data_IF_707592141957
#
_entry.id   IF_707592141957
#
_cell.length_a   1.000
_cell.length_b   1.000
_cell.length_c   1.000
_cell.angle_alpha   90.00
_cell.angle_beta   90.00
_cell.angle_gamma   90.00
#
_symmetry.space_group_name_H-M   'P 1'
#
loop_
_entity.id
_entity.type
_entity.pdbx_description
1 polymer ?
#
# COMPACT_ATOMS: atom_id res chain seq x y z
N UNK A 1 -41.18 23.83 64.29
CA UNK A 1 -40.32 22.72 64.28
C UNK A 1 -40.03 22.06 63.05
N UNK A 2 -41.32 21.10 62.56
CA UNK A 2 -41.71 20.50 61.40
C UNK A 2 -41.50 21.23 60.01
N UNK A 3 -41.58 22.62 59.83
CA UNK A 3 -41.21 23.32 58.27
C UNK A 3 -40.23 23.61 58.31
N UNK A 4 -38.68 23.76 59.47
CA UNK A 4 -37.59 24.03 58.49
C UNK A 4 -36.99 22.64 58.57
N UNK A 5 -37.45 21.10 58.80
CA UNK A 5 -36.91 19.60 58.47
C UNK A 5 -37.39 19.76 57.15
N UNK A 6 -38.69 19.84 56.71
CA UNK A 6 -39.41 19.84 55.26
C UNK A 6 -38.33 20.62 54.25
N UNK A 7 -37.59 22.04 54.42
CA UNK A 7 -37.13 22.83 53.60
C UNK A 7 -35.75 22.34 53.38
N UNK A 8 -34.91 21.60 54.49
CA UNK A 8 -33.75 21.27 54.21
C UNK A 8 -33.77 19.40 53.29
N UNK A 9 -34.92 19.03 53.57
CA UNK A 9 -35.42 17.80 52.62
C UNK A 9 -34.98 18.29 51.18
N UNK A 10 -36.16 19.10 51.24
CA UNK A 10 -36.41 19.61 50.06
C UNK A 10 -34.93 20.17 48.78
N UNK A 11 -34.06 20.94 49.74
CA UNK A 11 -32.48 21.60 49.42
C UNK A 11 -31.92 20.23 48.79
N UNK A 12 -31.95 18.79 49.94
CA UNK A 12 -30.65 17.83 49.98
C UNK A 12 -31.34 17.01 48.65
N UNK A 13 -32.91 16.92 48.02
CA UNK A 13 -32.80 16.89 46.80
C UNK A 13 -32.81 17.19 45.64
N UNK A 14 -33.44 18.46 45.70
CA UNK A 14 -32.88 19.72 44.44
C UNK A 14 -31.19 19.06 44.25
N UNK A 15 -30.15 19.35 45.31
CA UNK A 15 -29.14 18.95 44.87
C UNK A 15 -28.73 17.23 44.13
N UNK A 16 -29.11 16.39 45.32
CA UNK A 16 -29.51 15.08 44.70
C UNK A 16 -29.53 15.03 42.61
N UNK A 17 -30.65 15.63 42.68
CA UNK A 17 -31.29 15.94 41.42
C UNK A 17 -30.60 16.31 40.39
N UNK A 18 -29.95 17.79 40.84
CA UNK A 18 -28.53 18.30 39.72
C UNK A 18 -27.89 17.71 39.74
N UNK A 19 -27.44 16.76 40.82
CA UNK A 19 -25.79 15.89 40.52
C UNK A 19 -26.18 14.57 39.42
N UNK A 20 -27.07 13.97 39.96
CA UNK A 20 -27.84 13.30 38.58
C UNK A 20 -27.83 13.39 37.59
N UNK A 21 -28.81 14.67 37.27
CA UNK A 21 -28.56 15.04 35.35
C UNK A 21 -27.20 15.75 35.50
N UNK A 22 -26.27 16.49 36.08
CA UNK A 22 -24.77 16.57 35.67
C UNK A 22 -24.41 15.15 34.91
N UNK A 23 -24.41 14.05 35.88
CA UNK A 23 -23.45 12.60 35.66
C UNK A 23 -24.03 12.72 34.38
N UNK A 24 -25.63 12.40 33.96
CA UNK A 24 -25.93 11.98 33.07
C UNK A 24 -25.61 12.76 31.76
N UNK A 25 -25.56 13.72 31.77
CA UNK A 25 -25.15 14.56 30.67
C UNK A 25 -23.65 14.50 30.66
N UNK A 26 -22.74 14.22 31.65
CA UNK A 26 -21.41 14.00 31.15
C UNK A 26 -21.53 12.59 30.46
N UNK A 27 -22.11 11.46 31.11
CA UNK A 27 -22.43 10.34 30.49
C UNK A 27 -22.26 10.46 28.88
N UNK A 28 -23.79 11.30 28.67
CA UNK A 28 -23.91 11.29 27.50
C UNK A 28 -22.82 11.54 26.38
N UNK A 29 -22.14 12.98 26.91
CA UNK A 29 -21.10 13.70 26.22
C UNK A 29 -19.57 12.34 26.05
N UNK A 30 -19.75 12.10 27.18
CA UNK A 30 -18.40 10.75 27.19
C UNK A 30 -18.81 9.65 25.92
N UNK A 31 -20.23 9.32 25.69
CA UNK A 31 -20.57 8.22 25.13
C UNK A 31 -20.21 8.94 23.30
N UNK A 32 -21.27 10.01 23.40
CA UNK A 32 -20.90 10.66 21.66
C UNK A 32 -19.35 10.67 21.79
N UNK A 33 -18.33 10.87 22.51
CA UNK A 33 -16.94 11.76 21.93
C UNK A 33 -16.50 10.31 21.27
N UNK A 34 -16.96 8.97 22.09
CA UNK A 34 -16.28 7.47 21.51
C UNK A 34 -16.57 7.22 20.26
N UNK A 35 -17.97 7.58 20.04
CA UNK A 35 -18.54 6.94 18.97
C UNK A 35 -18.06 7.49 18.05
N UNK A 36 -17.67 8.82 18.22
CA UNK A 36 -17.05 9.76 17.16
C UNK A 36 -15.78 9.63 16.99
N UNK A 37 -14.84 9.12 17.41
CA UNK A 37 -13.28 8.50 17.40
C UNK A 37 -13.70 7.19 16.52
N UNK A 38 -14.22 6.44 17.36
CA UNK A 38 -14.76 4.84 17.06
C UNK A 38 -14.99 5.05 15.17
N UNK A 39 -15.84 6.45 14.89
CA UNK A 39 -15.81 5.92 13.31
C UNK A 39 -15.37 6.93 12.47
N UNK A 40 -14.37 7.76 13.09
CA UNK A 40 -12.77 8.18 12.57
C UNK A 40 -11.95 7.05 12.63
N UNK A 41 -11.71 6.50 13.20
CA UNK A 41 -10.52 5.66 13.36
C UNK A 41 -11.54 4.50 11.99
N UNK A 42 -12.30 4.07 11.90
CA UNK A 42 -12.81 3.01 11.48
C UNK A 42 -12.76 3.69 9.84
N UNK A 43 -12.81 5.11 9.31
CA UNK A 43 -12.72 5.60 8.23
C UNK A 43 -11.69 5.54 7.90
N UNK A 44 -9.98 6.07 8.84
CA UNK A 44 -8.90 5.99 8.40
C UNK A 44 -8.63 4.50 7.94
N UNK A 45 -9.06 3.27 8.58
CA UNK A 45 -9.10 1.96 8.86
C UNK A 45 -9.14 1.38 7.15
N UNK A 46 -10.68 2.02 6.89
CA UNK A 46 -11.14 1.71 5.60
C UNK A 46 -10.33 2.34 4.25
N UNK A 47 -9.65 3.57 4.52
CA UNK A 47 -9.02 4.21 3.35
C UNK A 47 -7.54 4.00 3.09
N UNK A 48 -7.40 3.56 4.44
CA UNK A 48 -5.91 2.96 4.27
C UNK A 48 -5.77 1.40 3.55
N UNK A 49 -6.97 0.40 4.03
CA UNK A 49 -7.16 -0.59 3.46
C UNK A 49 -7.38 -0.82 1.57
N UNK A 50 -8.20 0.30 1.18
CA UNK A 50 -8.45 0.78 0.00
C UNK A 50 -7.33 0.81 -0.78
N UNK A 51 -5.99 2.16 0.06
CA UNK A 51 -5.51 2.42 -0.95
C UNK A 51 -4.56 1.47 -0.71
N UNK A 52 -3.82 0.32 0.24
CA UNK A 52 -2.84 -0.67 0.03
C UNK A 52 -3.95 -1.72 -1.21
N UNK A 53 -5.01 -1.97 -1.45
CA UNK A 53 -5.68 -3.13 -1.88
C UNK A 53 -5.29 -2.51 -3.42
N UNK A 54 -5.63 -1.21 -3.70
CA UNK A 54 -5.01 -0.32 -5.21
C UNK A 54 -3.76 -0.42 -5.51
N UNK A 55 -2.63 -0.04 -4.65
CA UNK A 55 -1.33 -0.64 -4.86
C UNK A 55 -1.06 -1.86 -5.08
N UNK A 56 -1.63 -2.57 -4.36
CA UNK A 56 -1.64 -4.38 -4.46
C UNK A 56 -2.02 -4.65 -6.14
N UNK A 57 -3.33 -4.32 -6.44
CA UNK A 57 -3.69 -4.27 -8.05
C UNK A 57 -2.83 -3.75 -8.99
N UNK A 58 -1.89 -2.49 -8.83
CA UNK A 58 -1.55 -2.26 -9.57
C UNK A 58 -0.29 -2.68 -9.90
N UNK A 59 0.92 -3.12 -8.98
CA UNK A 59 1.68 -4.28 -8.74
C UNK A 59 1.54 -5.24 -9.71
N UNK A 60 0.47 -6.05 -9.38
CA UNK A 60 0.31 -7.07 -9.46
C UNK A 60 -0.28 -6.74 -10.93
N UNK A 61 -0.83 -6.18 -11.80
CA UNK A 61 -0.89 -6.06 -13.08
C UNK A 61 0.67 -5.37 -14.24
N UNK A 62 1.28 -5.06 -13.21
CA UNK A 62 2.47 -5.11 -13.37
C UNK A 62 3.88 -5.92 -13.89
N UNK A 63 3.34 -7.02 -12.46
CA UNK A 63 3.88 -8.52 -12.45
C UNK A 63 3.51 -9.41 -13.58
N UNK A 64 2.41 -9.47 -13.98
CA UNK A 64 1.64 -9.98 -14.90
C UNK A 64 2.22 -9.84 -16.53
N UNK A 65 2.40 -8.58 -16.62
CA UNK A 65 2.79 -8.23 -18.16
C UNK A 65 4.26 -8.82 -17.99
N UNK A 66 5.37 -8.57 -16.80
CA UNK A 66 6.29 -9.17 -16.79
C UNK A 66 6.20 -10.42 -16.88
N UNK A 67 5.49 -11.43 -16.69
CA UNK A 67 5.27 -12.87 -16.55
C UNK A 67 4.96 -13.00 -18.52
N UNK A 68 4.10 -12.29 -18.83
CA UNK A 68 4.02 -12.34 -20.59
C UNK A 68 5.24 -12.44 -20.88
N UNK A 69 5.92 -11.37 -20.64
CA UNK A 69 7.44 -11.31 -21.73
C UNK A 69 8.12 -12.42 -20.85
N UNK A 70 8.37 -12.97 -19.89
CA UNK A 70 9.18 -14.02 -19.42
C UNK A 70 8.34 -15.75 -20.41
N UNK A 71 7.60 -15.50 -20.65
CA UNK A 71 6.54 -16.53 -21.15
C UNK A 71 7.20 -16.59 -22.55
N UNK A 72 6.89 -15.39 -22.86
CA UNK A 72 7.11 -15.19 -24.73
C UNK A 72 8.80 -15.70 -24.93
N UNK A 73 9.94 -15.12 -24.00
CA UNK A 73 11.09 -15.36 -24.14
C UNK A 73 11.35 -17.24 -24.14
N UNK A 74 10.92 -17.61 -22.85
CA UNK A 74 10.89 -19.03 -22.46
C UNK A 74 10.40 -19.86 -23.72
N UNK A 75 9.69 -19.42 -24.49
CA UNK A 75 8.67 -20.26 -25.85
C UNK A 75 9.90 -20.27 -26.59
N UNK A 76 10.78 -19.76 -26.44
CA UNK A 76 11.88 -19.88 -27.39
C UNK A 76 11.87 -18.48 -28.72
N UNK A 77 10.99 -18.03 -28.47
CA UNK A 77 10.79 -16.84 -29.62
C UNK A 77 11.92 -16.08 -29.19
N UNK A 78 12.74 -16.16 -30.66
CA UNK A 78 13.98 -14.69 -30.65
C UNK A 78 13.81 -13.77 -31.03
N UNK A 79 13.87 -12.70 -29.73
CA UNK A 79 12.76 -11.22 -29.85
C UNK A 79 14.24 -10.50 -30.13
N UNK A 80 14.26 -10.40 -31.70
CA UNK A 80 15.28 -8.86 -32.11
C UNK A 80 15.00 -7.87 -31.15
N UNK A 81 15.72 -7.16 -31.55
CA UNK A 81 15.98 -5.58 -30.41
C UNK A 81 14.58 -4.83 -30.93
N UNK A 82 14.34 -4.94 -32.17
CA UNK A 82 13.05 -3.99 -32.90
C UNK A 82 11.73 -4.61 -32.13
N UNK A 83 11.55 -6.13 -32.06
CA UNK A 83 10.48 -6.44 -31.11
C UNK A 83 10.47 -6.42 -29.75
N UNK A 84 11.67 -6.47 -29.09
CA UNK A 84 11.32 -6.39 -27.54
C UNK A 84 11.11 -4.53 -27.67
N UNK A 85 11.92 -3.77 -28.21
CA UNK A 85 11.74 -2.27 -27.74
C UNK A 85 9.76 -2.29 -28.34
N UNK A 86 8.99 -2.96 -29.11
CA UNK A 86 7.81 -2.05 -29.23
C UNK A 86 7.09 -3.32 -28.63
N UNK A 87 7.36 -4.53 -27.82
CA UNK A 87 6.73 -4.78 -26.80
C UNK A 87 6.78 -4.47 -25.43
N UNK A 88 8.02 -3.81 -24.76
CA UNK A 88 8.32 -3.22 -23.63
C UNK A 88 7.42 -1.69 -24.17
N UNK A 89 7.19 -1.48 -25.21
CA UNK A 89 6.81 0.20 -25.57
C UNK A 89 5.36 -0.23 -24.83
N UNK A 90 4.94 -1.58 -25.28
CA UNK A 90 3.29 -1.35 -25.01
C UNK A 90 3.21 -1.85 -23.59
N UNK A 91 3.74 -2.81 -23.06
CA UNK A 91 4.03 -3.09 -21.85
C UNK A 91 4.50 -1.70 -20.93
N UNK A 92 4.90 -0.92 -21.11
CA UNK A 92 5.30 0.51 -20.32
C UNK A 92 3.83 1.48 -20.59
N UNK A 93 2.94 1.62 -19.37
CA UNK A 93 1.88 2.26 -19.62
C UNK A 93 2.40 3.97 -19.58
N UNK A 94 1.92 4.86 -19.72
CA UNK A 94 2.40 5.92 -19.86
C UNK A 94 2.49 7.06 -18.04
N UNK A 95 1.89 6.20 -16.83
CA UNK A 95 1.38 6.36 -16.08
C UNK A 95 2.92 6.78 -15.42
N UNK A 96 3.88 6.39 -15.87
CA UNK A 96 5.73 6.27 -14.85
C UNK A 96 5.71 5.79 -13.77
N UNK A 97 5.22 4.72 -13.66
CA UNK A 97 5.53 4.00 -12.36
C UNK A 97 6.57 2.83 -13.05
N UNK A 98 6.89 2.29 -13.61
CA UNK A 98 8.01 1.56 -14.56
C UNK A 98 8.85 2.61 -15.03
N UNK A 99 10.14 2.62 -15.12
CA UNK A 99 10.67 3.26 -15.76
C UNK A 99 11.75 2.17 -16.84
N UNK A 100 11.73 1.32 -16.66
CA UNK A 100 12.36 0.52 -17.71
C UNK A 100 12.36 -0.90 -17.70
N UNK A 101 12.46 -1.36 -18.78
CA UNK A 101 12.22 -3.27 -18.18
C UNK A 101 13.47 -3.89 -18.40
N UNK A 102 14.35 -4.43 -18.24
CA UNK A 102 15.72 -5.09 -18.26
C UNK A 102 15.69 -6.84 -18.56
N UNK A 103 16.28 -7.21 -20.15
CA UNK A 103 16.40 -8.36 -19.62
C UNK A 103 17.95 -8.54 -19.66
N UNK A 104 18.24 -9.49 -19.00
CA UNK A 104 20.06 -10.17 -18.31
C UNK A 104 19.41 -11.06 -18.48
N UNK A 105 19.69 -12.11 -18.94
CA UNK A 105 20.79 -13.53 -19.72
C UNK A 105 21.42 -13.59 -18.30
N UNK A 106 21.38 -14.72 -18.01
CA UNK A 106 22.60 -15.15 -17.22
C UNK A 106 22.73 -14.26 -15.97
N UNK A 107 21.97 -13.22 -15.57
CA UNK A 107 22.42 -12.23 -14.62
C UNK A 107 23.13 -10.74 -15.35
N UNK A 108 23.34 -10.75 -16.64
CA UNK A 108 23.86 -9.63 -17.25
C UNK A 108 22.99 -8.50 -18.38
N UNK A 109 22.45 -7.17 -18.00
CA UNK A 109 21.63 -6.64 -18.45
C UNK A 109 22.19 -6.74 -20.07
N UNK A 110 21.61 -7.36 -21.09
CA UNK A 110 22.10 -7.16 -22.02
C UNK A 110 20.60 -6.50 -23.10
N UNK A 111 19.63 -5.83 -22.61
CA UNK A 111 18.81 -5.21 -23.51
C UNK A 111 17.84 -4.55 -22.20
N UNK A 112 17.42 -3.11 -22.72
CA UNK A 112 16.70 -2.82 -21.63
C UNK A 112 16.00 -1.30 -22.78
N UNK A 113 15.00 -1.26 -21.74
CA UNK A 113 13.80 -0.57 -22.65
C UNK A 113 12.93 0.30 -21.38
N UNK A 114 12.91 1.69 -21.87
CA UNK A 114 13.94 3.13 -22.89
C UNK A 114 15.04 3.10 -22.51
N UNK A 115 16.19 2.65 -23.64
CA UNK A 115 17.54 2.50 -23.84
C UNK A 115 18.31 4.07 -23.44
N UNK A 116 17.66 5.08 -23.68
CA UNK A 116 18.03 6.49 -23.55
C UNK A 116 18.16 7.05 -22.16
N UNK A 117 16.94 6.88 -21.87
CA UNK A 117 17.43 7.24 -19.96
C UNK A 117 18.18 5.82 -19.23
N UNK A 118 17.94 4.78 -19.69
CA UNK A 118 18.90 3.78 -18.45
C UNK A 118 19.98 3.29 -19.57
N UNK A 119 20.82 3.76 -20.19
CA UNK A 119 21.84 3.42 -20.47
C UNK A 119 22.95 2.81 -20.02
N UNK A 120 23.27 3.20 -18.75
CA UNK A 120 24.03 3.28 -17.62
C UNK A 120 23.66 1.60 -16.91
N UNK A 121 22.98 1.17 -16.97
CA UNK A 121 22.57 -0.24 -16.63
C UNK A 121 22.93 -1.59 -17.61
N UNK A 122 23.16 -0.86 -18.88
CA UNK A 122 23.76 -1.99 -20.10
C UNK A 122 24.82 -2.67 -19.86
N UNK A 123 25.08 -3.41 -19.61
CA UNK A 123 26.59 -4.67 -19.07
C UNK A 123 26.29 -4.99 -17.79
N UNK A 124 25.52 -4.14 -16.93
CA UNK A 124 25.21 -4.89 -15.86
C UNK A 124 25.21 -5.63 -15.04
N UNK A 125 26.22 -6.49 -14.15
CA UNK A 125 25.88 -8.25 -13.93
C UNK A 125 25.43 -8.06 -12.31
N UNK A 126 24.11 -8.24 -12.01
CA UNK A 126 23.39 -8.14 -11.57
C UNK A 126 23.51 -8.85 -10.25
N UNK A 127 23.58 -10.11 -10.39
CA UNK A 127 24.42 -11.33 -9.35
C UNK A 127 25.62 -10.96 -8.90
N UNK A 128 26.86 -10.49 -9.38
CA UNK A 128 28.01 -9.86 -8.86
C UNK A 128 28.08 -8.53 -8.40
N UNK A 129 26.26 -7.83 -8.41
CA UNK A 129 26.58 -6.55 -7.55
C UNK A 129 26.42 -6.45 -6.22
N UNK A 130 26.98 -5.26 -5.75
CA UNK A 130 27.07 -5.48 -4.15
C UNK A 130 25.45 -5.31 -3.56
N UNK A 131 25.04 -4.38 -3.89
CA UNK A 131 23.35 -4.37 -3.34
C UNK A 131 21.99 -4.83 -4.07
N UNK A 132 22.03 -5.54 -5.29
CA UNK A 132 21.28 -6.25 -6.39
C UNK A 132 21.76 -7.51 -5.88
N UNK A 133 22.83 -8.10 -5.75
CA UNK A 133 23.50 -9.77 -5.65
C UNK A 133 22.50 -10.47 -5.29
N UNK A 134 21.87 -10.19 -4.19
CA UNK A 134 21.50 -11.44 -3.17
C UNK A 134 20.21 -11.04 -3.83
N UNK A 135 19.33 -10.45 -4.14
CA UNK A 135 17.88 -10.06 -4.41
C UNK A 135 18.04 -10.88 -6.11
N UNK A 136 18.83 -10.81 -6.71
CA UNK A 136 19.30 -10.95 -8.42
C UNK A 136 19.29 -12.90 -8.22
N UNK A 137 19.96 -13.24 -7.15
CA UNK A 137 20.29 -14.61 -6.61
C UNK A 137 18.88 -15.41 -6.59
N UNK A 138 18.38 -14.56 -5.16
CA UNK A 138 17.34 -15.56 -4.79
C UNK A 138 16.08 -15.42 -5.94
N UNK A 139 15.96 -14.40 -6.56
CA UNK A 139 15.10 -14.42 -8.23
C UNK A 139 15.12 -15.62 -9.10
N UNK A 140 16.44 -15.74 -9.29
CA UNK A 140 17.04 -16.98 -9.83
C UNK A 140 17.12 -18.44 -9.63
N UNK A 141 16.75 -18.41 -8.23
CA UNK A 141 16.86 -19.47 -7.44
C UNK A 141 15.25 -20.28 -7.36
N UNK A 142 14.41 -19.36 -7.02
CA UNK A 142 13.24 -19.49 -6.67
C UNK A 142 12.47 -19.14 -7.44
N UNK A 143 12.29 -18.57 -8.90
CA UNK A 143 11.61 -18.13 -9.87
C UNK A 143 10.52 -17.26 -9.55
N UNK A 144 10.66 -16.65 -8.74
CA UNK A 144 9.78 -15.79 -7.73
C UNK A 144 10.30 -14.08 -8.15
N UNK A 145 9.47 -12.95 -7.75
CA UNK A 145 9.85 -11.61 -7.46
C UNK A 145 10.24 -11.64 -6.04
N UNK A 146 11.40 -10.62 -6.24
CA UNK A 146 11.69 -10.84 -5.08
C UNK A 146 12.15 -9.08 -4.83
#
# INVERSE_FOLDING_TARGET
MKYKRTLKQARVLAVLLCLFVFLALNGIVHLRIQHYKNEEQLAATYTAEATVRRIEAQLNRYLSRSDLLKNIIESGTDISDANYNDLCRYMLDNDGIIQGIELAPDGVVEQIYPLESNKAAMGLDLIHNAERGKNAILAKTSGKYT
#
